data_IF_621697673590
#
_entry.id   IF_621697673590
#
_cell.length_a   1.000
_cell.length_b   1.000
_cell.length_c   1.000
_cell.angle_alpha   90.00
_cell.angle_beta   90.00
_cell.angle_gamma   90.00
#
_symmetry.space_group_name_H-M   'P 1'
#
loop_
_entity.id
_entity.type
_entity.pdbx_description
1 polymer ?
#
# COMPACT_ATOMS: atom_id res chain seq x y z
N UNK A 1 5.57 8.62 3.82
CA UNK A 1 6.53 9.49 3.93
C UNK A 1 7.85 8.60 3.71
N UNK A 2 8.21 6.73 3.98
CA UNK A 2 9.33 6.15 3.35
C UNK A 2 9.21 6.36 1.92
N UNK A 3 8.22 5.78 1.07
CA UNK A 3 7.99 6.21 -0.12
C UNK A 3 8.57 7.54 -1.42
N UNK A 4 8.38 8.47 -0.13
CA UNK A 4 8.30 10.03 -0.20
C UNK A 4 9.97 10.56 -0.85
N UNK A 5 10.77 9.93 0.54
CA UNK A 5 12.04 9.77 0.69
C UNK A 5 13.09 8.70 -0.02
N UNK A 6 12.37 7.89 -0.73
CA UNK A 6 13.24 6.74 -1.44
C UNK A 6 13.20 7.58 -3.01
N UNK A 7 12.52 8.46 -3.06
CA UNK A 7 12.79 9.09 -4.56
C UNK A 7 13.76 9.11 -4.84
N UNK A 8 14.25 9.22 -5.70
CA UNK A 8 16.19 9.65 -5.61
C UNK A 8 16.78 10.86 -5.20
N UNK A 9 15.77 12.04 -6.23
CA UNK A 9 16.13 13.55 -5.99
C UNK A 9 16.58 14.11 -4.29
N UNK A 10 15.22 13.43 -3.48
CA UNK A 10 14.80 13.60 -2.07
C UNK A 10 15.82 12.73 -1.10
N UNK A 11 15.94 11.64 -1.88
CA UNK A 11 17.15 10.03 -0.72
C UNK A 11 18.62 11.28 -1.12
N UNK A 12 18.96 11.73 -2.25
CA UNK A 12 20.12 12.74 -2.18
C UNK A 12 20.18 13.56 -1.06
N UNK A 13 19.09 14.48 -1.16
CA UNK A 13 18.71 15.79 -0.72
C UNK A 13 19.36 15.14 0.91
N UNK A 14 17.97 14.12 1.58
CA UNK A 14 18.04 13.85 2.86
C UNK A 14 19.54 13.57 3.17
N UNK A 15 20.52 12.43 1.90
CA UNK A 15 21.82 12.09 2.95
C UNK A 15 22.58 12.99 2.90
N UNK A 16 23.02 13.78 1.95
CA UNK A 16 23.14 15.42 2.13
C UNK A 16 22.65 15.86 3.58
N UNK A 17 21.89 15.96 3.87
CA UNK A 17 21.68 17.24 5.03
C UNK A 17 21.70 15.65 6.45
N UNK A 18 22.33 14.54 6.25
CA UNK A 18 22.66 13.95 7.24
C UNK A 18 20.94 13.84 8.16
N UNK A 19 20.21 13.94 7.49
CA UNK A 19 18.53 13.33 8.18
C UNK A 19 18.68 12.34 8.54
N UNK A 20 18.33 11.14 9.78
CA UNK A 20 18.37 9.77 9.99
C UNK A 20 17.03 9.23 9.82
N UNK A 21 16.59 9.26 8.53
CA UNK A 21 15.45 8.68 8.56
C UNK A 21 15.97 6.84 7.71
N UNK A 22 14.73 6.16 8.13
CA UNK A 22 14.74 4.89 8.01
C UNK A 22 15.42 4.39 6.49
N UNK A 23 14.75 5.38 4.89
CA UNK A 23 15.58 5.01 3.89
C UNK A 23 17.33 5.09 4.29
N UNK A 24 17.13 6.36 4.87
CA UNK A 24 19.39 6.72 4.70
C UNK A 24 19.89 5.67 5.93
N UNK A 25 19.28 5.10 6.69
CA UNK A 25 19.83 4.58 7.91
C UNK A 25 19.80 2.64 7.57
N UNK A 26 18.78 2.72 6.46
CA UNK A 26 19.05 1.46 5.87
C UNK A 26 18.91 1.41 4.40
N UNK A 27 19.13 0.08 3.72
CA UNK A 27 18.69 -0.28 2.36
C UNK A 27 17.99 -0.01 1.74
N UNK A 28 18.16 0.70 0.35
CA UNK A 28 16.49 1.07 -0.55
C UNK A 28 15.46 -0.23 -0.55
N UNK A 29 16.23 -1.03 -0.82
CA UNK A 29 15.61 -2.84 -1.00
C UNK A 29 14.91 -2.88 0.26
N UNK A 30 15.69 -2.54 1.59
CA UNK A 30 14.84 -3.08 2.88
C UNK A 30 13.83 -1.98 3.16
N UNK A 31 13.81 -0.83 3.09
CA UNK A 31 13.00 -0.11 2.63
C UNK A 31 11.66 0.02 1.73
N UNK A 32 11.66 -0.59 0.58
CA UNK A 32 10.79 -1.03 -0.65
C UNK A 32 10.26 -2.38 -0.17
N UNK A 33 10.78 -3.04 0.67
CA UNK A 33 10.22 -4.53 1.49
C UNK A 33 9.09 -3.80 2.27
N UNK A 34 9.59 -3.48 3.38
CA UNK A 34 8.84 -2.77 4.29
C UNK A 34 7.20 -1.85 3.67
N UNK A 35 7.71 -1.45 2.68
CA UNK A 35 5.94 -0.65 1.83
C UNK A 35 5.57 -1.49 1.84
N UNK A 36 5.91 -2.50 1.02
CA UNK A 36 5.27 -3.93 0.22
C UNK A 36 4.57 -4.61 1.31
N UNK A 37 5.06 -4.69 2.58
CA UNK A 37 4.54 -5.89 3.01
C UNK A 37 3.25 -5.11 3.89
N UNK A 38 3.56 -3.42 4.15
CA UNK A 38 2.20 -2.88 4.40
C UNK A 38 1.30 -2.96 4.30
N UNK A 39 1.80 -2.66 2.81
CA UNK A 39 0.63 -3.12 1.66
C UNK A 39 0.02 -4.13 1.62
N UNK A 40 0.71 -5.31 1.91
CA UNK A 40 -0.09 -6.76 1.84
C UNK A 40 -0.88 -6.54 2.43
N UNK A 41 -0.76 -6.42 4.21
CA UNK A 41 -1.77 -6.35 5.63
C UNK A 41 -2.91 -5.62 5.47
N UNK A 42 -2.46 -4.47 4.55
CA UNK A 42 -3.65 -3.28 4.42
C UNK A 42 -4.87 -4.39 3.15
N UNK A 43 -4.26 -4.74 2.13
CA UNK A 43 -5.39 -5.77 1.68
C UNK A 43 -6.06 -6.78 2.47
N UNK A 44 -5.35 -7.50 3.24
CA UNK A 44 -5.68 -8.48 3.93
C UNK A 44 -6.94 -7.58 4.85
N UNK A 45 -6.56 -7.00 6.12
CA UNK A 45 -7.42 -6.14 7.33
C UNK A 45 -8.16 -5.84 6.13
N UNK A 46 -8.67 -4.93 5.54
CA UNK A 46 -9.57 -4.61 4.54
C UNK A 46 -10.16 -5.42 4.06
N UNK A 47 -10.04 -6.37 3.53
CA UNK A 47 -10.72 -7.40 3.01
C UNK A 47 -11.56 -8.49 4.01
N UNK A 48 -10.81 -8.80 4.86
CA UNK A 48 -11.04 -9.36 6.52
C UNK A 48 -12.31 -8.11 7.15
N UNK A 49 -12.68 -7.15 7.08
CA UNK A 49 -13.23 -5.64 7.46
C UNK A 49 -14.36 -6.03 6.62
N UNK A 50 -14.54 -6.09 5.23
CA UNK A 50 -15.39 -6.65 4.74
C UNK A 50 -16.57 -7.42 5.31
N UNK A 51 -15.91 -8.54 5.26
CA UNK A 51 -16.43 -9.46 6.02
C UNK A 51 -17.04 -9.62 7.10
N UNK A 52 -16.46 -9.20 8.09
CA UNK A 52 -17.00 -8.93 9.70
C UNK A 52 -17.89 -8.22 9.42
N UNK A 53 -17.57 -6.91 8.64
CA UNK A 53 -19.31 -5.90 9.00
C UNK A 53 -19.91 -6.12 8.24
N UNK A 54 -20.26 -7.40 7.25
CA UNK A 54 -21.42 -8.26 6.60
C UNK A 54 -21.55 -7.10 5.43
N UNK A 55 -20.29 -6.43 4.97
CA UNK A 55 -20.91 -5.44 3.64
C UNK A 55 -21.79 -6.18 2.32
N UNK A 56 -21.92 -5.50 1.79
CA UNK A 56 -22.98 -5.79 0.21
C UNK A 56 -22.08 -7.01 -0.10
N UNK A 57 -22.64 -8.29 -1.07
CA UNK A 57 -22.21 -9.27 -2.03
C UNK A 57 -21.13 -8.34 -2.44
N UNK A 58 -21.77 -7.16 -3.44
CA UNK A 58 -21.20 -6.81 -4.61
C UNK A 58 -20.13 -5.93 -4.13
N UNK A 59 -20.50 -5.40 -2.82
CA UNK A 59 -18.92 -4.53 -2.90
C UNK A 59 -17.58 -5.20 -2.55
N UNK A 60 -18.31 -6.35 -1.18
CA UNK A 60 -17.33 -7.47 -1.29
C UNK A 60 -16.38 -8.33 -2.39
N UNK A 61 -17.12 -8.13 -3.53
CA UNK A 61 -16.65 -8.78 -4.52
C UNK A 61 -15.21 -7.31 -4.92
N UNK A 62 -15.87 -5.98 -5.18
CA UNK A 62 -15.40 -5.24 -6.16
C UNK A 62 -13.96 -4.79 -5.03
N UNK A 63 -14.27 -4.82 -3.75
CA UNK A 63 -12.90 -4.96 -2.56
C UNK A 63 -11.87 -6.24 -2.88
N UNK A 64 -12.39 -7.29 -2.56
CA UNK A 64 -12.04 -8.41 -3.21
C UNK A 64 -10.98 -8.36 -4.47
N UNK A 65 -11.51 -8.15 -5.29
CA UNK A 65 -10.57 -7.39 -6.78
C UNK A 65 -9.90 -7.01 -6.82
N UNK A 66 -9.87 -5.34 -5.91
CA UNK A 66 -8.61 -4.40 -5.42
C UNK A 66 -7.84 -4.85 -4.86
N UNK A 67 -8.18 -5.71 -3.69
CA UNK A 67 -7.08 -6.18 -2.88
C UNK A 67 -6.56 -7.53 -3.62
N UNK A 68 -6.91 -7.78 -4.48
CA UNK A 68 -6.19 -9.23 -4.98
C UNK A 68 -5.26 -8.53 -6.08
N UNK A 69 -5.39 -7.40 -6.88
CA UNK A 69 -5.11 -6.47 -7.55
C UNK A 69 -3.49 -6.06 -7.02
N UNK A 70 -3.69 -5.31 -5.39
CA UNK A 70 -2.76 -4.89 -4.85
C UNK A 70 -1.85 -6.18 -4.58
N UNK A 71 -2.15 -7.22 -4.25
CA UNK A 71 -1.58 -8.56 -3.78
C UNK A 71 -0.47 -8.65 -4.96
N UNK A 72 -1.09 -8.54 -6.22
CA UNK A 72 -0.17 -9.10 -6.99
C UNK A 72 0.89 -8.12 -7.53
N UNK A 73 0.59 -6.96 -7.56
CA UNK A 73 1.57 -5.70 -7.19
C UNK A 73 2.88 -5.93 -5.90
N UNK A 74 1.93 -6.36 -4.88
CA UNK A 74 3.51 -6.61 -3.95
C UNK A 74 4.41 -7.95 -3.85
N UNK A 75 3.61 -8.61 -4.61
CA UNK A 75 4.08 -9.67 -4.73
C UNK A 75 5.18 -9.94 -5.73
N UNK A 76 5.10 -9.16 -6.75
CA UNK A 76 5.99 -8.52 -7.82
C UNK A 76 7.01 -7.41 -7.11
N UNK A 77 7.05 -6.84 -6.52
CA UNK A 77 7.85 -6.03 -5.97
C UNK A 77 8.82 -6.51 -4.51
N UNK A 78 8.20 -7.18 -3.92
CA UNK A 78 8.75 -8.37 -3.01
C UNK A 78 10.17 -9.15 -3.68
N UNK A 79 9.52 -9.69 -4.70
CA UNK A 79 10.60 -10.82 -5.69
C UNK A 79 11.83 -9.98 -6.59
N UNK A 80 10.85 -8.75 -7.10
CA UNK A 80 12.03 -7.60 -7.82
C UNK A 80 12.04 -6.42 -7.03
N UNK A 81 12.17 -6.27 -6.19
CA UNK A 81 11.80 -4.72 -5.83
C UNK A 81 12.18 -3.22 -6.89
N UNK A 82 11.36 -2.50 -7.26
CA UNK A 82 11.95 -1.18 -7.76
C UNK A 82 11.15 -0.05 -7.35
N UNK A 83 11.73 0.86 -7.57
CA UNK A 83 11.23 2.15 -7.36
C UNK A 83 9.96 2.89 -7.90
N UNK A 84 10.14 2.25 -9.28
CA UNK A 84 8.84 2.61 -9.92
C UNK A 84 7.47 1.55 -9.31
N UNK A 85 7.65 0.22 -8.93
CA UNK A 85 7.04 -0.29 -8.51
C UNK A 85 6.27 -0.17 -7.44
N UNK A 86 7.41 0.32 -6.28
CA UNK A 86 7.29 0.57 -5.38
C UNK A 86 6.25 1.56 -4.71
N UNK A 87 6.51 2.54 -5.74
CA UNK A 87 5.48 4.07 -6.17
C UNK A 87 4.22 3.66 -6.59
N UNK A 88 4.18 2.71 -7.48
CA UNK A 88 3.08 2.78 -7.65
C UNK A 88 1.82 2.19 -6.76
N UNK A 89 2.72 1.10 -6.03
CA UNK A 89 2.24 0.04 -5.03
C UNK A 89 1.41 1.42 -3.85
N UNK A 90 2.30 1.97 -3.58
CA UNK A 90 2.13 3.27 -2.60
C UNK A 90 0.85 4.13 -3.07
N UNK A 91 0.95 4.54 -4.20
CA UNK A 91 -0.50 5.53 -5.22
C UNK A 91 -1.75 4.42 -5.15
N UNK A 92 -1.37 2.82 -5.96
CA UNK A 92 -2.32 2.58 -5.56
C UNK A 92 -3.41 2.28 -4.47
N UNK A 93 -2.52 1.50 -3.06
CA UNK A 93 -2.62 1.35 -1.63
C UNK A 93 -3.50 2.92 -1.25
N UNK A 94 -2.97 4.14 -1.56
CA UNK A 94 -3.60 5.35 -0.54
C UNK A 94 -4.69 5.65 -1.20
N UNK A 95 -4.77 5.42 -2.73
CA UNK A 95 -6.22 5.54 -3.41
C UNK A 95 -7.40 4.68 -2.78
N UNK A 96 -6.93 3.76 -2.74
CA UNK A 96 -7.82 2.04 -2.63
C UNK A 96 -8.10 2.14 -0.84
N UNK A 97 -7.03 2.70 -0.08
CA UNK A 97 -8.07 2.87 1.63
C UNK A 97 -8.55 4.15 1.27
N UNK A 98 -8.65 5.59 0.68
CA UNK A 98 -9.96 6.22 0.43
C UNK A 98 -10.97 5.81 -0.07
N UNK A 99 -11.22 4.82 -1.17
CA UNK A 99 -12.19 4.54 -1.99
C UNK A 99 -12.33 3.27 -1.34
N UNK A 100 -11.70 2.51 -0.41
CA UNK A 100 -12.22 1.41 0.17
C UNK A 100 -12.86 1.60 1.27
N UNK A 101 -12.32 2.72 1.83
CA UNK A 101 -13.01 3.04 3.55
C UNK A 101 -14.57 3.53 2.67
N UNK A 102 -14.49 4.24 1.41
CA UNK A 102 -15.92 4.53 1.62
C UNK A 102 -16.76 3.56 1.25
N UNK A 103 -16.49 2.61 0.13
CA UNK A 103 -16.78 1.38 -0.26
C UNK A 103 -17.30 0.94 1.02
N UNK A 104 -16.72 0.33 1.98
CA UNK A 104 -16.90 -0.55 3.33
C UNK A 104 -18.43 0.34 3.61
N UNK A 105 -18.30 2.08 3.81
CA UNK A 105 -19.42 2.44 4.39
C UNK A 105 -20.42 2.73 3.96
N UNK A 106 -20.67 2.81 2.56
CA UNK A 106 -21.65 2.60 1.30
C UNK A 106 -22.15 0.88 1.51
N UNK A 107 -21.45 0.05 1.38
CA UNK A 107 -21.65 -1.23 1.72
C UNK A 107 -22.33 -1.83 3.36
N UNK A 108 -21.94 -1.06 4.37
CA UNK A 108 -22.41 -1.36 5.56
C UNK A 108 -23.91 -0.52 5.88
N UNK A 109 -23.83 0.86 5.38
CA UNK A 109 -24.55 1.57 5.20
C UNK A 109 -26.28 1.63 4.34
N UNK A 110 -25.91 1.13 3.35
CA UNK A 110 -27.07 1.19 2.17
C UNK A 110 -27.57 -0.49 1.54
N UNK A 111 -27.09 -0.85 2.75
CA UNK A 111 -28.30 -2.32 2.71
C UNK A 111 -29.01 -2.64 3.95
#
# INVERSE_FOLDING_TARGET
>A
ILTIALIPRNFKGYKEAKIPMWPIVSTEKKTMRIIAIGAFFTSIILYENARHLKANGIIRIIIGICCFFLMVLVMRNLMKPSNKLTFLIFKVASLFMIIGFLLLYLGVVFI
#
